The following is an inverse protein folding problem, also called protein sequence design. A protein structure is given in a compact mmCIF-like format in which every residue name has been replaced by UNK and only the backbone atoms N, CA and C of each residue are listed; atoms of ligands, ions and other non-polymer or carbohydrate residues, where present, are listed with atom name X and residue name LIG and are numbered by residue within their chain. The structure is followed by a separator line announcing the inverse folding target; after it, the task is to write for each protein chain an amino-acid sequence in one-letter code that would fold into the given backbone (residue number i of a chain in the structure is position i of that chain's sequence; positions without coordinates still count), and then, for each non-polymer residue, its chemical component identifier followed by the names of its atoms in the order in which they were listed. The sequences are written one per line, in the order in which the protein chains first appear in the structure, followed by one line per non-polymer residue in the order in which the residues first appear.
data_IF_003687632254
#
_entry.id   IF_003687632254
#
_cell.length_a   1.000
_cell.length_b   1.000
_cell.length_c   1.000
_cell.angle_alpha   90.00
_cell.angle_beta   90.00
_cell.angle_gamma   90.00
#
_symmetry.space_group_name_H-M   'P 1'
#
loop_
_entity.id
_entity.type
_entity.pdbx_description
1 polymer ?
#
# COMPACT_ATOMS: atom_id res chain seq x y z
N UNK A 1 49.63 -15.50 -29.34
CA UNK A 1 49.29 -16.30 -27.97
C UNK A 1 50.22 -15.06 -26.85
N UNK A 2 51.19 -14.70 -27.54
CA UNK A 2 51.96 -13.62 -26.37
C UNK A 2 50.82 -13.01 -26.00
N UNK A 3 50.70 -11.78 -26.94
CA UNK A 3 49.23 -10.86 -26.90
C UNK A 3 47.75 -11.05 -26.08
N UNK A 4 47.21 -12.53 -26.30
CA UNK A 4 46.36 -12.91 -25.39
C UNK A 4 46.89 -13.10 -24.10
N UNK A 5 48.10 -13.57 -23.48
CA UNK A 5 48.42 -13.82 -22.57
C UNK A 5 49.07 -12.39 -21.33
N UNK A 6 49.17 -11.64 -22.20
CA UNK A 6 49.73 -10.18 -21.65
C UNK A 6 48.25 -9.42 -21.35
N UNK A 7 46.93 -9.48 -22.41
CA UNK A 7 45.88 -8.68 -22.44
C UNK A 7 45.56 -10.08 -20.89
N UNK A 8 45.56 -10.88 -20.90
CA UNK A 8 44.76 -11.66 -19.51
C UNK A 8 45.90 -11.61 -18.33
N UNK A 9 47.20 -10.94 -18.45
CA UNK A 9 47.78 -10.83 -17.06
C UNK A 9 47.03 -9.06 -16.83
N UNK A 10 46.85 -8.85 -17.64
CA UNK A 10 46.44 -7.35 -17.37
C UNK A 10 45.22 -7.23 -17.05
N UNK A 11 44.42 -8.21 -17.43
CA UNK A 11 43.11 -8.33 -16.74
C UNK A 11 42.92 -9.32 -15.42
N UNK A 12 43.96 -10.07 -15.09
CA UNK A 12 44.07 -10.10 -13.64
C UNK A 12 44.39 -8.93 -12.61
N UNK A 13 45.27 -8.46 -12.92
CA UNK A 13 46.17 -7.40 -12.27
C UNK A 13 45.10 -6.66 -11.83
N UNK A 14 44.06 -6.14 -13.03
CA UNK A 14 42.54 -5.49 -12.49
C UNK A 14 41.49 -6.28 -11.59
N UNK A 15 41.81 -7.44 -12.09
CA UNK A 15 40.50 -8.61 -11.19
C UNK A 15 41.40 -8.58 -9.57
N UNK A 16 42.06 -8.12 -8.93
CA UNK A 16 42.63 -8.11 -7.44
C UNK A 16 40.70 -7.82 -6.31
N UNK A 17 40.56 -8.16 -5.35
CA UNK A 17 39.87 -8.31 -4.98
C UNK A 17 39.27 -7.23 -4.57
N UNK A 18 40.23 -6.06 -4.23
CA UNK A 18 39.65 -4.34 -4.10
C UNK A 18 38.92 -3.93 -5.07
N UNK A 19 39.68 -4.14 -6.02
CA UNK A 19 38.96 -3.45 -7.69
C UNK A 19 37.43 -4.30 -7.78
N UNK A 20 37.49 -5.93 -7.84
CA UNK A 20 36.44 -6.45 -7.65
C UNK A 20 34.93 -6.21 -6.69
N UNK A 21 35.43 -6.07 -5.36
CA UNK A 21 34.78 -5.58 -4.62
C UNK A 21 34.13 -3.86 -5.07
N UNK A 22 34.81 -3.09 -4.94
CA UNK A 22 34.49 -1.62 -5.68
C UNK A 22 33.46 -1.53 -7.07
N UNK A 23 34.32 -2.55 -7.88
CA UNK A 23 32.89 -2.82 -9.38
C UNK A 23 31.46 -3.27 -8.69
N UNK A 24 31.58 -4.25 -7.81
CA UNK A 24 30.54 -4.46 -7.16
C UNK A 24 29.67 -3.52 -6.40
N UNK A 25 30.25 -2.43 -5.67
CA UNK A 25 29.90 -1.79 -5.08
C UNK A 25 29.65 -0.44 -5.99
N UNK A 26 30.11 -0.14 -6.68
CA UNK A 26 28.92 0.80 -8.00
C UNK A 26 28.00 0.20 -8.60
N UNK A 27 28.30 -1.14 -9.02
CA UNK A 27 26.78 -1.54 -9.93
C UNK A 27 26.02 -2.15 -8.98
N UNK A 28 26.07 -1.95 -7.68
CA UNK A 28 24.76 -1.87 -6.50
C UNK A 28 25.12 -0.73 -5.24
N UNK A 29 25.21 0.31 -6.21
CA UNK A 29 25.50 1.86 -5.47
C UNK A 29 24.12 1.64 -4.91
N UNK A 30 23.07 1.62 -5.22
CA UNK A 30 21.56 1.85 -4.65
C UNK A 30 21.12 0.79 -3.56
N UNK A 31 22.27 -0.31 -3.27
CA UNK A 31 22.08 -1.42 -2.10
C UNK A 31 23.22 -0.71 -0.76
N UNK A 32 23.83 0.29 -1.06
CA UNK A 32 24.81 0.47 -0.12
C UNK A 32 24.16 0.94 1.31
N UNK A 33 25.13 0.66 2.52
CA UNK A 33 23.92 1.03 3.67
C UNK A 33 24.17 2.72 3.39
N UNK A 34 22.72 3.00 3.91
CA UNK A 34 22.13 4.31 3.88
C UNK A 34 21.79 4.80 2.62
N UNK A 35 21.99 4.14 1.51
CA UNK A 35 22.11 4.65 0.15
C UNK A 35 20.11 5.21 -0.11
N UNK A 36 19.58 3.98 0.64
CA UNK A 36 18.01 4.24 0.89
C UNK A 36 17.56 5.44 1.18
N UNK A 37 18.03 5.90 2.75
CA UNK A 37 18.04 6.98 3.11
C UNK A 37 18.15 8.41 2.81
N UNK A 38 19.33 7.98 2.16
CA UNK A 38 19.80 9.60 1.16
C UNK A 38 18.66 9.85 0.11
N UNK A 39 18.11 8.18 -0.80
CA UNK A 39 17.03 8.88 -2.04
C UNK A 39 15.84 9.18 -1.49
N UNK A 40 15.43 8.26 0.22
CA UNK A 40 14.33 9.10 0.59
C UNK A 40 14.35 11.00 0.95
N UNK A 41 15.33 11.50 1.72
CA UNK A 41 15.83 12.00 2.28
C UNK A 41 15.85 13.18 0.95
N UNK A 42 16.80 12.90 0.14
CA UNK A 42 16.96 13.90 -1.42
C UNK A 42 15.53 14.15 -1.94
N UNK A 43 14.03 13.24 -2.41
CA UNK A 43 13.18 13.21 -2.46
C UNK A 43 12.55 14.31 -1.71
N UNK A 44 12.63 13.72 -0.39
CA UNK A 44 11.84 14.54 0.74
C UNK A 44 12.36 16.35 0.88
N UNK A 45 13.58 16.37 0.85
CA UNK A 45 14.32 17.54 0.28
C UNK A 45 13.76 18.79 -0.51
N UNK A 46 14.27 17.88 -1.61
CA UNK A 46 14.02 18.86 -3.06
C UNK A 46 12.33 18.77 -3.40
N UNK A 47 11.83 18.07 -2.33
CA UNK A 47 10.02 18.14 -3.03
C UNK A 47 9.63 19.11 -2.00
N UNK A 48 10.56 19.32 -0.80
CA UNK A 48 10.00 20.14 0.51
C UNK A 48 9.66 21.41 -0.23
N UNK A 49 8.57 22.40 -0.12
CA UNK A 49 8.96 24.21 -1.07
C UNK A 49 9.47 24.85 0.42
N UNK A 50 10.10 24.75 -0.01
CA UNK A 50 11.06 25.91 1.56
C UNK A 50 11.30 27.15 0.31
N UNK A 51 10.82 27.52 -0.55
CA UNK A 51 10.74 28.48 -1.22
C UNK A 51 9.28 28.14 -1.95
N UNK A 52 8.93 29.96 -1.92
CA UNK A 52 7.32 30.13 -2.88
C UNK A 52 7.48 29.54 -3.81
N UNK A 53 8.75 30.41 -4.90
CA UNK A 53 9.01 30.14 -6.51
C UNK A 53 9.05 29.03 -6.83
N UNK A 54 8.92 27.54 -5.90
CA UNK A 54 9.72 26.76 -6.15
C UNK A 54 8.01 25.69 -7.12
N UNK A 55 8.34 25.77 -8.47
CA UNK A 55 7.15 25.16 -9.14
C UNK A 55 6.42 23.70 -8.59
N UNK A 56 5.21 24.33 -8.70
CA UNK A 56 4.09 22.75 -8.25
C UNK A 56 4.68 21.78 -9.24
N UNK A 57 4.83 22.00 -10.36
CA UNK A 57 4.95 20.89 -11.42
C UNK A 57 6.38 21.25 -11.45
N UNK A 58 7.05 19.79 -12.13
CA UNK A 58 8.65 19.72 -12.86
C UNK A 58 8.16 20.73 -14.11
N UNK A 59 9.06 21.68 -14.18
CA UNK A 59 9.37 22.76 -15.55
C UNK A 59 8.74 21.75 -16.55
N UNK A 60 7.84 22.23 -17.09
CA UNK A 60 7.48 21.56 -18.66
C UNK A 60 6.43 20.79 -18.86
N UNK A 61 5.33 21.47 -19.77
CA UNK A 61 3.90 21.20 -19.91
C UNK A 61 3.09 20.79 -18.99
N UNK A 62 1.74 22.16 -18.92
CA UNK A 62 0.49 21.69 -18.34
C UNK A 62 0.29 19.73 -18.97
N UNK A 63 -0.10 19.43 -18.04
CA UNK A 63 -0.68 18.08 -17.73
C UNK A 63 -2.16 18.15 -18.46
N UNK A 64 -2.56 17.42 -19.58
CA UNK A 64 -3.41 17.50 -20.15
C UNK A 64 -4.55 16.58 -20.31
N UNK A 65 -5.68 16.35 -19.79
CA UNK A 65 -6.37 14.89 -20.14
C UNK A 65 -6.30 14.39 -21.68
N UNK A 66 -6.57 13.13 -21.77
CA UNK A 66 -7.10 12.63 -23.04
C UNK A 66 -7.84 13.57 -24.01
N UNK A 67 -8.62 14.59 -23.72
CA UNK A 67 -9.65 15.50 -24.14
C UNK A 67 -8.68 17.16 -24.39
N UNK A 68 -7.38 17.37 -23.74
CA UNK A 68 -7.19 18.39 -24.06
C UNK A 68 -7.39 19.57 -23.20
N UNK A 69 -7.58 19.43 -21.57
CA UNK A 69 -8.20 19.87 -20.73
C UNK A 69 -7.30 19.77 -19.49
N UNK A 70 -6.36 21.06 -18.69
CA UNK A 70 -6.00 20.74 -17.58
C UNK A 70 -6.28 20.45 -16.41
N UNK A 71 -5.34 18.95 -16.45
CA UNK A 71 -5.75 18.38 -14.99
C UNK A 71 -4.78 19.30 -13.92
N UNK A 72 -6.37 18.77 -12.95
CA UNK A 72 -6.07 19.54 -11.49
C UNK A 72 -4.77 19.18 -10.61
N UNK A 73 -3.96 20.21 -10.02
CA UNK A 73 -2.60 19.82 -9.68
C UNK A 73 -2.11 18.36 -8.75
N UNK A 74 -3.51 18.96 -8.08
CA UNK A 74 -3.46 17.21 -7.02
C UNK A 74 -3.37 15.86 -7.45
N UNK A 75 -4.16 15.89 -8.69
CA UNK A 75 -4.28 15.04 -9.85
C UNK A 75 -2.95 14.87 -10.84
N UNK A 76 -2.28 15.47 -10.92
CA UNK A 76 -1.24 15.12 -11.55
C UNK A 76 -0.17 14.33 -11.04
N UNK A 77 0.43 13.08 -11.85
CA UNK A 77 1.22 11.94 -11.61
C UNK A 77 2.91 12.67 -11.65
N UNK A 78 3.48 12.22 -10.05
CA UNK A 78 4.83 12.79 -10.20
C UNK A 78 5.31 11.23 -10.13
N UNK A 79 6.96 11.84 -11.40
CA UNK A 79 7.57 10.33 -11.75
C UNK A 79 8.66 10.61 -11.48
N UNK A 80 9.23 9.44 -10.80
CA UNK A 80 10.67 9.34 -10.62
C UNK A 80 11.05 7.74 -11.27
N UNK A 81 12.41 7.74 -11.36
CA UNK A 81 12.84 6.87 -12.40
C UNK A 81 13.79 5.39 -11.57
N UNK A 82 14.21 4.65 -11.63
CA UNK A 82 14.73 3.93 -11.25
C UNK A 82 15.38 2.74 -11.98
N UNK A 83 16.23 1.69 -11.30
CA UNK A 83 16.98 0.77 -12.26
C UNK A 83 16.79 -0.65 -11.26
N UNK A 84 17.21 -1.81 -11.17
CA UNK A 84 16.87 -2.82 -10.86
C UNK A 84 18.81 -3.42 -10.54
N UNK A 85 19.67 -2.66 -9.70
CA UNK A 85 20.62 -3.68 -9.23
C UNK A 85 20.74 -4.94 -9.40
N UNK A 86 22.04 -5.63 -9.35
CA UNK A 86 21.95 -7.36 -9.32
C UNK A 86 21.81 -7.98 -8.04
N UNK A 87 21.84 -6.53 -6.80
CA UNK A 87 21.16 -6.87 -5.48
C UNK A 87 20.04 -7.01 -5.37
N UNK A 88 19.07 -6.11 -6.17
CA UNK A 88 17.85 -6.46 -5.85
C UNK A 88 16.99 -7.59 -6.76
N UNK A 89 17.58 -8.24 -7.66
CA UNK A 89 17.20 -9.63 -8.10
C UNK A 89 17.25 -10.54 -7.04
N UNK A 90 16.38 -11.60 -7.69
CA UNK A 90 15.91 -12.73 -7.16
C UNK A 90 16.35 -14.33 -7.71
N UNK A 91 16.17 -15.64 -7.16
CA UNK A 91 17.05 -16.28 -7.96
C UNK A 91 16.69 -16.51 -9.26
N UNK A 92 15.58 -15.90 -9.67
CA UNK A 92 15.06 -16.00 -10.95
C UNK A 92 15.65 -15.23 -11.55
N UNK A 93 16.53 -14.17 -11.37
CA UNK A 93 17.30 -13.06 -12.29
C UNK A 93 16.39 -11.93 -12.13
N UNK A 94 15.79 -11.70 -11.76
CA UNK A 94 13.94 -10.60 -11.77
C UNK A 94 14.24 -9.81 -10.45
N UNK A 95 13.56 -8.56 -10.88
CA UNK A 95 13.54 -7.65 -9.58
C UNK A 95 12.86 -8.50 -8.54
N UNK A 96 12.79 -8.57 -7.54
CA UNK A 96 12.58 -9.17 -6.23
C UNK A 96 11.46 -8.51 -5.91
N UNK A 97 10.44 -9.16 -5.82
CA UNK A 97 8.89 -8.58 -5.26
C UNK A 97 8.86 -7.62 -4.00
N UNK A 98 9.96 -8.49 -3.18
CA UNK A 98 9.86 -7.18 -2.20
C UNK A 98 10.86 -5.98 -2.12
N UNK A 99 11.54 -5.78 -3.19
CA UNK A 99 12.22 -4.75 -3.86
C UNK A 99 11.72 -3.65 -4.34
N UNK A 100 10.43 -3.97 -4.63
CA UNK A 100 9.58 -2.60 -4.88
C UNK A 100 8.95 -1.83 -3.94
N UNK A 101 9.10 -2.20 -2.86
CA UNK A 101 8.60 -1.44 -1.22
C UNK A 101 9.66 -0.46 -1.24
N UNK A 102 10.61 -0.63 -1.10
CA UNK A 102 12.17 0.31 -1.07
C UNK A 102 11.98 1.54 -2.51
N UNK A 103 11.62 1.40 -3.60
CA UNK A 103 11.12 2.42 -4.64
C UNK A 103 9.90 2.92 -4.38
N UNK A 104 9.34 2.62 -4.02
CA UNK A 104 7.78 3.20 -3.60
C UNK A 104 7.89 3.89 -2.19
N UNK A 105 8.55 3.75 -1.44
CA UNK A 105 8.89 4.77 -0.35
C UNK A 105 9.60 5.70 -1.26
N UNK A 106 10.50 5.79 -1.75
CA UNK A 106 10.77 7.10 -2.71
C UNK A 106 9.72 7.72 -3.28
N UNK A 107 9.42 7.01 -4.31
CA UNK A 107 8.29 7.41 -5.37
C UNK A 107 6.90 7.87 -4.45
N UNK A 108 6.67 7.71 -3.40
CA UNK A 108 5.76 8.28 -2.28
C UNK A 108 5.76 9.66 -1.73
N UNK A 109 7.24 9.42 -1.56
CA UNK A 109 7.67 10.72 -0.29
C UNK A 109 7.99 11.63 -1.31
N UNK A 110 8.35 11.44 -2.88
CA UNK A 110 8.41 12.49 -3.70
C UNK A 110 6.92 12.81 -4.13
N UNK A 111 5.76 12.64 -3.88
CA UNK A 111 4.68 12.94 -4.32
C UNK A 111 3.72 13.52 -2.72
N UNK A 112 4.08 13.08 -2.12
CA UNK A 112 3.08 13.25 -0.37
C UNK A 112 3.93 14.30 -0.46
N UNK A 113 5.34 14.52 -0.04
CA UNK A 113 5.78 15.68 0.40
C UNK A 113 5.30 16.89 -0.54
N UNK A 114 5.35 16.93 -1.49
CA UNK A 114 4.90 18.30 -2.43
C UNK A 114 3.35 18.64 -2.53
N UNK A 115 2.49 17.11 -1.83
CA UNK A 115 0.78 17.69 -2.26
C UNK A 115 0.38 18.31 -0.36
N UNK A 116 1.36 17.33 0.43
CA UNK A 116 1.08 17.71 1.93
C UNK A 116 2.01 19.31 2.46
N UNK A 117 3.06 19.85 1.31
CA UNK A 117 3.76 21.16 1.68
C UNK A 117 3.39 22.13 0.90
N UNK A 118 2.51 23.38 1.60
CA UNK A 118 2.65 23.93 2.97
C UNK A 118 1.69 23.42 3.98
N UNK A 119 0.54 22.73 3.88
CA UNK A 119 -0.41 22.21 4.40
C UNK A 119 -0.53 21.71 5.85
N UNK A 120 0.35 20.82 6.12
CA UNK A 120 1.27 20.08 7.06
C UNK A 120 1.52 21.28 8.68
N UNK A 121 2.05 22.03 7.77
CA UNK A 121 2.99 22.81 8.49
C UNK A 121 1.60 24.19 9.27
N UNK A 122 0.76 24.32 8.06
CA UNK A 122 -0.17 25.30 8.80
C UNK A 122 -1.47 24.56 9.56
N UNK A 123 -1.69 23.27 9.29
CA UNK A 123 -2.72 22.43 10.60
C UNK A 123 -1.96 22.02 11.63
N UNK A 124 -0.75 22.02 11.18
CA UNK A 124 -0.06 21.85 12.68
C UNK A 124 -0.15 23.10 13.65
N UNK A 125 0.13 24.44 13.20
CA UNK A 125 -0.31 25.27 14.04
C UNK A 125 -1.14 25.51 14.48
N UNK A 126 -2.38 25.85 13.39
CA UNK A 126 -3.93 25.71 13.55
C UNK A 126 -4.30 24.34 15.39
N UNK A 127 -3.71 22.78 14.67
CA UNK A 127 -4.23 21.95 15.80
C UNK A 127 -3.37 22.93 17.19
N UNK A 128 -2.21 23.09 17.34
CA UNK A 128 -1.74 23.65 18.47
C UNK A 128 -2.36 24.83 19.12
N UNK A 129 -3.33 25.72 18.38
CA UNK A 129 -3.73 26.77 19.15
C UNK A 129 -5.47 26.23 19.38
N UNK A 130 -5.74 25.43 18.60
CA UNK A 130 -7.05 24.47 19.30
C UNK A 130 -6.92 24.08 20.29
N UNK A 131 -5.61 23.00 20.62
CA UNK A 131 -5.29 22.39 21.45
C UNK A 131 -5.23 23.63 23.38
N UNK A 132 -4.70 24.63 22.35
CA UNK A 132 -3.98 25.42 23.37
C UNK A 132 -5.20 26.03 24.05
N UNK A 133 -6.36 26.30 23.18
CA UNK A 133 -7.74 27.29 23.57
C UNK A 133 -8.73 26.12 24.07
N UNK A 134 -8.57 24.74 23.40
CA UNK A 134 -8.99 23.86 24.78
C UNK A 134 -8.79 23.74 25.89
N UNK A 135 -7.38 23.84 25.82
CA UNK A 135 -6.86 23.28 27.23
C UNK A 135 -6.82 24.38 28.38
N UNK A 136 -6.74 26.49 27.71
CA UNK A 136 -8.11 27.06 28.43
C UNK A 136 -8.98 27.04 28.86
N UNK A 137 -10.05 26.38 28.22
CA UNK A 137 -11.17 26.29 28.69
C UNK A 137 -11.79 25.30 29.80
N UNK A 138 -10.49 24.19 29.44
CA UNK A 138 -10.59 23.23 30.74
C UNK A 138 -10.19 23.43 31.87
N UNK A 139 -9.13 24.78 31.83
CA UNK A 139 -8.65 24.94 33.45
C UNK A 139 -7.34 24.35 33.16
N UNK A 140 -6.76 23.41 32.23
CA UNK A 140 -6.00 22.22 32.24
C UNK A 140 -4.52 22.91 31.83
N UNK A 141 -3.09 22.68 32.19
CA UNK A 141 -1.63 23.33 31.79
C UNK A 141 -1.90 23.06 30.37
N UNK A 142 -0.88 23.96 29.27
CA UNK A 142 -0.66 23.65 27.91
C UNK A 142 -0.39 22.49 27.67
N UNK A 143 -0.77 21.79 26.59
CA UNK A 143 -0.50 20.50 26.17
C UNK A 143 1.03 20.45 25.43
N UNK A 144 1.95 19.89 25.59
CA UNK A 144 2.86 19.77 24.90
C UNK A 144 2.63 19.31 23.40
N UNK A 145 3.32 20.56 22.76
CA UNK A 145 3.15 20.57 21.32
C UNK A 145 3.79 19.07 20.47
N UNK A 146 3.46 18.42 20.26
CA UNK A 146 3.53 16.97 19.08
C UNK A 146 3.65 17.37 17.11
N UNK A 147 4.58 16.53 16.93
CA UNK A 147 4.98 16.68 15.62
C UNK A 147 3.35 16.08 14.78
N UNK A 148 3.73 16.97 13.53
CA UNK A 148 2.82 15.74 12.64
C UNK A 148 3.50 14.69 11.81
N UNK A 149 2.67 13.78 11.84
CA UNK A 149 3.86 12.24 11.35
C UNK A 149 2.89 11.88 9.95
N UNK A 150 3.00 11.67 9.20
CA UNK A 150 2.63 11.11 8.18
C UNK A 150 3.27 9.23 8.03
N UNK A 151 2.10 8.82 7.89
CA UNK A 151 2.17 7.38 8.63
C UNK A 151 1.62 6.74 7.34
N UNK A 152 2.44 5.56 6.78
CA UNK A 152 2.13 4.50 6.01
C UNK A 152 1.26 3.39 6.68
N UNK A 153 0.15 3.40 6.36
CA UNK A 153 -0.89 2.20 7.11
C UNK A 153 -0.49 0.81 6.50
N UNK A 154 -0.84 0.94 4.95
CA UNK A 154 -0.99 -0.49 4.45
C UNK A 154 -0.20 0.14 2.78
N UNK A 155 0.30 -1.15 1.86
CA UNK A 155 0.61 -1.11 0.61
C UNK A 155 -0.08 -2.10 -0.34
N UNK A 156 -0.57 -2.53 -0.82
CA UNK A 156 -1.25 -3.41 -1.72
C UNK A 156 -0.47 -3.26 -3.32
N UNK A 157 0.55 -4.42 -3.51
CA UNK A 157 0.72 -4.44 -4.97
C UNK A 157 0.74 -5.86 -5.55
N UNK A 158 0.55 -5.61 -7.10
CA UNK A 158 -0.05 -6.84 -8.15
C UNK A 158 1.20 -6.48 -8.84
N UNK A 159 1.96 -7.55 -9.27
CA UNK A 159 3.09 -7.33 -10.50
C UNK A 159 2.24 -8.37 -11.57
N UNK A 160 2.83 -7.73 -12.46
CA UNK A 160 1.85 -7.92 -13.95
C UNK A 160 3.17 -8.61 -15.10
N UNK A 161 4.01 -7.98 -14.62
CA UNK A 161 5.67 -8.19 -15.69
C UNK A 161 6.76 -7.98 -14.52
N UNK A 162 7.81 -9.17 -15.20
CA UNK A 162 9.00 -9.26 -15.03
C UNK A 162 10.01 -8.00 -15.32
N UNK A 163 10.64 -7.62 -14.35
CA UNK A 163 11.70 -6.51 -14.64
C UNK A 163 13.21 -6.85 -14.68
N UNK A 164 14.11 -6.82 -15.41
CA UNK A 164 15.27 -7.12 -15.94
C UNK A 164 16.23 -6.56 -15.11
N UNK A 165 17.31 -7.64 -14.44
CA UNK A 165 18.82 -6.85 -14.02
C UNK A 165 19.18 -5.77 -14.61
N UNK A 166 19.27 -4.15 -14.34
CA UNK A 166 19.55 -3.19 -14.52
C UNK A 166 18.74 -2.24 -16.05
N UNK A 167 17.26 -3.02 -16.17
CA UNK A 167 16.40 -2.44 -16.97
C UNK A 167 15.90 -0.98 -16.61
N UNK A 168 15.61 -0.09 -16.49
CA UNK A 168 15.11 1.43 -16.24
C UNK A 168 13.55 0.77 -16.32
N UNK A 169 12.94 1.56 -15.66
CA UNK A 169 11.45 1.52 -15.29
C UNK A 169 11.42 2.81 -14.52
N UNK A 170 9.95 3.59 -14.86
CA UNK A 170 9.21 4.93 -14.20
C UNK A 170 8.27 4.79 -13.13
N UNK A 171 8.26 5.34 -12.21
CA UNK A 171 7.69 4.87 -10.97
C UNK A 171 6.10 5.99 -11.49
N UNK A 172 4.98 6.12 -11.60
CA UNK A 172 4.32 7.34 -11.88
C UNK A 172 3.20 7.34 -10.44
N UNK A 173 3.77 7.88 -9.72
CA UNK A 173 2.29 7.91 -8.51
C UNK A 173 1.80 9.26 -8.54
N UNK A 174 0.30 9.06 -8.31
CA UNK A 174 -0.61 10.13 -7.81
C UNK A 174 -1.81 9.79 -7.02
N UNK A 175 -2.07 10.84 -6.85
CA UNK A 175 -3.68 10.80 -5.50
C UNK A 175 -4.70 10.25 -6.51
N UNK A 176 -4.92 9.03 -5.76
CA UNK A 176 -6.18 8.31 -6.22
C UNK A 176 -7.35 8.73 -5.80
N UNK A 177 -7.46 8.77 -4.33
CA UNK A 177 -8.78 9.42 -3.27
C UNK A 177 -8.17 9.76 -2.00
N UNK A 178 -8.77 10.03 -1.21
CA UNK A 178 -9.16 9.89 0.17
C UNK A 178 -10.66 9.92 0.87
N UNK A 179 -10.27 9.24 2.15
CA UNK A 179 -11.71 9.35 3.21
C UNK A 179 -11.56 10.36 3.84
N UNK A 180 -11.82 10.34 4.98
CA UNK A 180 -11.57 11.06 6.34
C UNK A 180 -10.39 10.55 7.43
N UNK A 181 -10.07 9.48 7.08
CA UNK A 181 -8.80 8.80 7.86
C UNK A 181 -7.27 8.78 6.96
N UNK A 182 -7.56 8.29 5.52
CA UNK A 182 -6.81 7.62 4.72
C UNK A 182 -6.73 8.49 3.57
N UNK A 183 -5.31 8.55 3.12
CA UNK A 183 -4.99 8.76 1.61
C UNK A 183 -4.56 7.91 0.53
N UNK A 184 -5.67 7.46 -0.19
CA UNK A 184 -4.96 6.65 -1.21
C UNK A 184 -4.18 7.57 -2.40
N UNK A 185 -3.08 6.30 -2.23
CA UNK A 185 -2.29 6.88 -3.74
C UNK A 185 -1.76 5.95 -4.74
N UNK A 186 -1.89 5.84 -5.62
CA UNK A 186 -1.87 4.47 -7.12
C UNK A 186 -0.47 5.06 -7.69
N UNK A 187 -0.14 3.91 -7.21
CA UNK A 187 1.64 3.92 -7.79
C UNK A 187 2.21 2.76 -9.15
N UNK A 188 2.02 3.34 -10.25
CA UNK A 188 2.37 2.36 -11.45
C UNK A 188 4.04 1.90 -11.74
N UNK A 189 4.31 1.37 -11.80
CA UNK A 189 5.87 0.95 -12.67
C UNK A 189 5.27 0.42 -14.28
N UNK A 190 6.04 1.50 -14.68
CA UNK A 190 6.20 1.40 -16.27
C UNK A 190 7.53 1.31 -16.93
N UNK A 191 7.06 0.33 -17.68
CA UNK A 191 8.92 0.52 -18.76
C UNK A 191 8.66 1.97 -19.51
N UNK A 192 9.19 2.51 -19.81
CA UNK A 192 9.50 3.69 -20.76
C UNK A 192 9.91 3.04 -22.25
N UNK A 193 8.75 3.74 -23.30
CA UNK A 193 8.89 3.77 -24.74
C UNK A 193 9.97 3.78 -25.27
N UNK A 194 10.36 2.93 -26.13
CA UNK A 194 11.27 2.32 -26.98
C UNK A 194 11.74 3.71 -28.06
N UNK A 195 10.73 4.45 -28.00
CA UNK A 195 10.72 4.85 -29.50
C UNK A 195 10.08 6.48 -29.20
N UNK A 196 10.50 7.75 -28.87
CA UNK A 196 9.46 8.63 -28.68
C UNK A 196 7.81 8.87 -29.31
N UNK A 197 6.70 8.49 -28.88
CA UNK A 197 5.60 8.32 -28.80
C UNK A 197 4.97 6.99 -28.77
N UNK A 198 5.82 6.26 -28.49
CA UNK A 198 5.36 4.36 -28.53
C UNK A 198 4.88 4.32 -26.69
N UNK A 199 3.80 3.20 -27.06
CA UNK A 199 3.22 2.99 -25.69
C UNK A 199 3.84 2.67 -24.36
N UNK A 200 4.00 2.81 -23.84
CA UNK A 200 4.42 2.36 -22.20
C UNK A 200 3.78 1.39 -21.45
N UNK A 201 4.51 0.28 -21.14
CA UNK A 201 4.23 -0.78 -20.79
C UNK A 201 4.12 -0.68 -19.18
N UNK A 202 2.70 -1.26 -18.74
CA UNK A 202 2.66 -1.49 -17.12
C UNK A 202 3.24 -3.10 -16.43
N UNK A 203 4.25 -2.89 -15.75
CA UNK A 203 4.95 -3.68 -15.21
C UNK A 203 4.55 -4.37 -13.53
N UNK A 204 4.04 -3.24 -12.74
CA UNK A 204 3.47 -3.41 -12.01
C UNK A 204 2.45 -2.41 -11.01
N UNK A 205 1.43 -2.16 -10.56
CA UNK A 205 0.37 -1.63 -9.74
C UNK A 205 0.48 -1.72 -8.51
N UNK A 206 0.66 -0.60 -7.83
CA UNK A 206 0.60 -0.26 -6.11
C UNK A 206 -0.62 0.61 -5.95
N UNK A 207 -0.91 0.22 -4.55
CA UNK A 207 -1.84 1.22 -3.62
C UNK A 207 -1.77 1.25 -2.39
N UNK A 208 -1.45 2.25 -2.05
CA UNK A 208 -0.44 2.95 -0.70
C UNK A 208 -1.67 3.67 0.10
N UNK A 209 -1.89 3.12 1.47
CA UNK A 209 -2.61 4.26 2.14
C UNK A 209 -1.72 4.75 3.18
N UNK A 210 -2.11 6.02 3.13
CA UNK A 210 -1.38 6.97 4.39
C UNK A 210 -2.33 7.98 5.01
N UNK A 211 -1.97 7.54 6.89
CA UNK A 211 -2.95 8.60 7.36
C UNK A 211 -1.84 9.90 7.86
N UNK A 212 -2.43 10.74 8.34
CA UNK A 212 -2.01 12.24 8.80
C UNK A 212 -2.06 11.81 10.39
N UNK A 213 -1.26 11.94 11.67
CA UNK A 213 -1.31 11.70 12.80
C UNK A 213 -0.56 12.87 13.59
N UNK A 214 -1.46 13.63 14.35
CA UNK A 214 -0.83 14.20 15.27
C UNK A 214 -0.90 14.12 16.86
N UNK A 215 0.02 13.54 17.29
CA UNK A 215 0.34 12.76 18.68
C UNK A 215 -0.35 11.77 18.32
N UNK A 216 -1.76 11.08 18.99
CA UNK A 216 -2.77 10.48 19.35
C UNK A 216 -4.20 10.48 18.09
N UNK A 217 -4.02 12.02 17.65
CA UNK A 217 -5.39 12.80 17.09
C UNK A 217 -5.13 12.24 15.84
N UNK A 218 -5.81 12.09 15.21
CA UNK A 218 -5.79 11.21 13.11
C UNK A 218 -6.39 13.08 12.56
N UNK A 219 -5.36 13.21 12.14
CA UNK A 219 -6.15 14.47 10.89
C UNK A 219 -6.39 13.99 9.57
N UNK A 220 -7.86 14.36 9.34
CA UNK A 220 -8.09 14.43 8.19
C UNK A 220 -7.52 14.63 6.99
N UNK A 221 -7.20 13.64 5.82
CA UNK A 221 -6.20 14.50 4.98
C UNK A 221 -6.65 15.39 3.80
N UNK A 222 -8.32 15.65 3.75
CA UNK A 222 -9.37 16.93 3.37
C UNK A 222 -8.36 18.57 3.82
N UNK A 223 -8.51 18.14 5.11
CA UNK A 223 -8.11 19.10 5.71
C UNK A 223 -6.86 19.93 5.39
N UNK A 224 -5.78 18.73 5.27
CA UNK A 224 -4.45 18.69 4.80
C UNK A 224 -4.52 19.46 3.51
N UNK A 225 -4.93 18.96 2.56
CA UNK A 225 -5.08 19.29 1.18
C UNK A 225 -5.42 20.62 0.93
N UNK A 226 -6.82 21.39 2.27
CA UNK A 226 -7.27 22.58 2.13
C UNK A 226 -6.18 23.67 2.69
N UNK A 227 -5.35 23.12 3.41
CA UNK A 227 -4.27 23.72 4.32
C UNK A 227 -3.51 24.14 2.72
N UNK A 228 -3.07 23.02 2.55
CA UNK A 228 -2.32 23.11 1.28
C UNK A 228 -2.67 23.76 -0.32
N UNK A 229 -4.33 24.95 -0.25
CA UNK A 229 -4.53 25.15 -1.43
C UNK A 229 -5.04 24.24 -2.31
N UNK A 230 -5.34 23.07 -2.42
CA UNK A 230 -5.55 22.13 -3.40
C UNK A 230 -6.90 21.99 -3.31
N UNK A 231 -7.64 22.36 -2.53
CA UNK A 231 -9.48 22.50 -2.61
C UNK A 231 -9.88 23.47 -2.32
N UNK A 232 -10.87 23.49 -2.49
CA UNK A 232 -12.10 24.96 -2.78
C UNK A 232 -12.83 24.86 -1.66
N UNK A 233 -13.39 26.16 -0.86
CA UNK A 233 -14.22 25.81 0.59
C UNK A 233 -15.35 25.57 -0.11
N UNK A 234 -16.16 24.53 0.66
CA UNK A 234 -17.55 23.25 0.52
C UNK A 234 -18.30 23.78 0.43
N UNK A 235 -19.72 24.28 -0.28
CA UNK A 235 -20.75 24.77 -0.34
C UNK A 235 -21.76 23.84 1.17
N UNK A 236 -22.22 25.09 2.03
CA UNK A 236 -22.29 25.12 3.26
C UNK A 236 -23.33 23.69 3.68
N UNK A 237 -24.04 23.19 2.67
CA UNK A 237 -24.76 22.03 2.66
C UNK A 237 -23.76 20.60 2.97
N UNK A 238 -22.66 21.07 2.11
CA UNK A 238 -21.84 19.61 1.89
C UNK A 238 -21.02 19.51 3.09
N UNK A 239 -20.67 20.78 3.98
CA UNK A 239 -19.79 20.54 4.81
C UNK A 239 -20.71 19.73 6.33
N UNK A 240 -21.31 19.91 6.62
CA UNK A 240 -22.69 19.35 7.45
C UNK A 240 -22.12 17.93 7.00
N UNK A 241 -22.31 16.91 5.54
CA UNK A 241 -22.66 15.65 5.14
C UNK A 241 -20.97 15.41 5.80
N UNK A 242 -19.97 15.80 5.26
CA UNK A 242 -18.89 16.10 5.62
C UNK A 242 -17.96 15.46 7.10
N UNK A 243 -18.75 16.29 7.92
CA UNK A 243 -18.61 16.84 9.27
C UNK A 243 -19.20 15.30 10.06
N UNK A 244 -20.53 14.89 9.44
CA UNK A 244 -21.61 13.73 9.83
C UNK A 244 -20.44 12.09 9.42
N UNK A 245 -19.99 12.46 8.11
CA UNK A 245 -19.36 10.84 8.02
C UNK A 245 -17.69 10.87 8.69
N UNK A 246 -17.06 11.85 9.20
CA UNK A 246 -16.10 12.30 10.17
C UNK A 246 -16.59 11.84 11.16
N UNK A 247 -17.60 12.15 11.83
CA UNK A 247 -17.82 11.93 13.35
C UNK A 247 -18.07 9.92 13.30
N UNK A 248 -18.76 9.79 12.40
CA UNK A 248 -19.27 8.44 12.41
C UNK A 248 -17.26 7.01 12.28
N UNK A 249 -16.83 7.63 11.06
CA UNK A 249 -15.28 6.94 11.00
C UNK A 249 -14.86 7.04 12.28
N UNK A 250 -14.71 8.31 12.97
CA UNK A 250 -14.41 8.61 14.44
C UNK A 250 -14.73 7.21 15.22
N UNK A 251 -15.25 6.97 15.32
CA UNK A 251 -16.53 5.32 16.46
C UNK A 251 -16.07 4.71 16.21
N UNK A 252 -15.95 4.31 14.61
CA UNK A 252 -15.29 2.80 14.10
C UNK A 252 -13.84 2.97 14.52
N UNK A 253 -13.04 3.57 14.55
CA UNK A 253 -12.01 3.61 14.18
C UNK A 253 -11.03 3.57 15.59
N UNK A 254 -12.14 3.66 16.62
CA UNK A 254 -11.66 3.45 18.54
C UNK A 254 -11.63 2.04 18.77
N UNK A 255 -11.99 1.46 17.92
CA UNK A 255 -11.46 0.12 18.21
C UNK A 255 -10.75 -0.81 17.92
N UNK A 256 -10.03 -0.28 16.73
CA UNK A 256 -8.66 -0.83 16.41
C UNK A 256 -7.23 -0.18 17.14
N UNK A 257 -7.37 -0.49 18.38
CA UNK A 257 -6.10 -0.53 19.21
C UNK A 257 -5.04 -0.73 18.40
N UNK A 258 -4.01 0.06 18.50
CA UNK A 258 -2.76 0.52 17.74
C UNK A 258 -2.10 -0.47 19.14
N UNK A 259 -1.58 -1.68 18.92
CA UNK A 259 -0.94 -2.59 20.50
C UNK A 259 -0.20 -1.82 21.16
N UNK A 260 -0.70 -1.48 22.44
CA UNK A 260 -0.07 -0.93 23.51
C UNK A 260 1.30 -1.56 24.23
N UNK A 261 2.29 -2.26 23.22
CA UNK A 261 3.02 -3.25 23.55
C UNK A 261 4.06 -2.93 22.65
N UNK A 262 5.32 -2.63 23.25
CA UNK A 262 6.57 -2.48 22.23
C UNK A 262 7.14 -3.93 21.89
N UNK A 263 6.40 -4.84 21.86
CA UNK A 263 6.69 -5.99 21.41
C UNK A 263 5.95 -6.34 19.54
N UNK A 264 6.33 -5.36 18.54
CA UNK A 264 6.29 -5.61 17.23
C UNK A 264 6.95 -6.29 16.88
N UNK A 265 6.67 -7.79 16.14
CA UNK A 265 7.45 -8.65 15.21
C UNK A 265 8.44 -8.12 14.75
N UNK A 266 9.67 -9.10 15.36
CA UNK A 266 11.11 -8.46 14.94
C UNK A 266 11.35 -9.64 13.88
N UNK A 267 11.07 -8.76 12.98
CA UNK A 267 11.16 -9.83 11.15
C UNK A 267 11.99 -7.98 10.76
N UNK A 268 13.20 -8.12 10.88
CA UNK A 268 14.16 -7.23 10.64
C UNK A 268 14.97 -6.98 11.73
N UNK A 269 16.26 -7.92 12.02
CA UNK A 269 17.37 -7.42 12.74
C UNK A 269 17.96 -6.71 11.39
N UNK A 270 18.30 -5.58 11.45
CA UNK A 270 18.84 -4.51 10.47
C UNK A 270 18.24 -3.30 9.82
N UNK A 271 18.44 -2.33 10.91
CA UNK A 271 18.55 -0.72 10.50
C UNK A 271 17.12 -0.52 11.34
N UNK A 272 16.95 0.22 12.29
CA UNK A 272 16.23 0.57 13.55
C UNK A 272 15.43 1.67 12.56
N UNK A 273 14.04 1.41 13.00
CA UNK A 273 12.77 1.69 11.91
C UNK A 273 12.41 2.80 12.84
N UNK A 274 13.57 3.52 14.31
CA UNK A 274 13.02 4.66 14.59
C UNK A 274 13.50 6.04 13.67
N UNK A 275 14.67 5.68 12.47
CA UNK A 275 14.92 6.63 11.93
C UNK A 275 14.11 7.00 10.78
N UNK A 276 13.82 5.59 10.42
CA UNK A 276 12.07 6.21 9.37
C UNK A 276 11.21 7.11 9.83
N UNK A 277 10.53 6.48 10.80
CA UNK A 277 9.83 7.54 11.72
C UNK A 277 10.35 9.08 12.34
N UNK A 278 11.45 9.17 12.57
CA UNK A 278 11.96 10.24 11.90
C UNK A 278 11.82 11.21 11.38
N UNK A 279 12.32 10.35 9.84
CA UNK A 279 11.89 11.48 8.66
C UNK A 279 11.12 12.16 8.30
N UNK A 280 9.72 11.19 8.30
CA UNK A 280 8.50 11.91 8.29
C UNK A 280 8.24 12.53 9.76
N UNK A 281 8.55 13.49 10.63
CA UNK A 281 7.80 13.70 11.77
C UNK A 281 8.64 15.28 11.46
N UNK A 282 7.80 16.48 10.98
CA UNK A 282 8.49 17.79 10.91
C UNK A 282 8.48 18.51 12.44
N UNK A 283 9.42 18.85 12.93
CA UNK A 283 9.70 19.18 13.85
C UNK A 283 9.01 21.04 13.88
N UNK A 284 8.94 21.76 14.92
CA UNK A 284 8.76 23.09 14.15
C UNK A 284 9.60 24.25 14.16
N UNK A 285 11.13 23.63 14.48
CA UNK A 285 12.51 24.50 13.95
C UNK A 285 12.66 24.20 12.59
N UNK A 286 11.68 23.45 11.95
CA UNK A 286 11.97 22.93 10.49
C UNK A 286 10.31 23.42 9.52
N UNK A 287 9.56 23.75 9.80
CA UNK A 287 8.54 24.64 9.45
C UNK A 287 8.82 25.98 9.28
N UNK A 288 8.39 26.20 8.18
CA UNK A 288 8.57 27.62 7.49
C UNK A 288 7.95 28.54 8.71
N UNK A 289 8.40 30.14 8.10
CA UNK A 289 7.64 31.44 8.97
C UNK A 289 5.95 31.34 8.40
N UNK A 290 4.97 31.60 9.10
CA UNK A 290 3.54 31.88 9.06
C UNK A 290 2.97 32.21 7.54
N UNK A 291 3.65 33.33 7.29
CA UNK A 291 3.80 34.40 6.34
C UNK A 291 4.61 33.44 5.01
N UNK A 292 5.06 32.90 4.97
CA UNK A 292 5.69 32.09 3.80
C UNK A 292 4.82 30.65 3.33
N UNK A 293 4.19 30.08 4.35
CA UNK A 293 2.84 29.28 4.07
C UNK A 293 1.33 29.66 3.60
N UNK A 294 1.71 30.88 3.80
CA UNK A 294 -0.23 31.50 3.96
C UNK A 294 0.43 31.78 2.18
N UNK A 295 2.01 32.40 2.08
CA UNK A 295 2.02 33.15 0.64
C UNK A 295 1.89 31.67 -0.35
N UNK A 296 2.81 30.64 -0.08
CA UNK A 296 2.58 29.33 -0.78
C UNK A 296 1.11 28.98 -1.11
N UNK A 297 0.04 28.81 -0.07
CA UNK A 297 -1.17 28.61 0.30
C UNK A 297 -1.80 29.49 -1.08
N UNK A 298 -1.88 30.61 -0.99
CA UNK A 298 -2.02 31.65 -1.97
C UNK A 298 -1.88 31.75 -3.42
N UNK A 299 -0.40 30.90 -3.74
CA UNK A 299 0.38 31.02 -4.94
C UNK A 299 -0.47 29.18 -5.44
N UNK A 300 -0.88 28.34 -4.06
CA UNK A 300 -1.65 27.53 -5.09
C UNK A 300 -2.90 27.32 -5.31
N UNK A 301 -3.58 28.24 -4.49
CA UNK A 301 -4.90 28.27 -4.97
C UNK A 301 -4.96 29.36 -6.27
N UNK A 302 -3.89 29.91 -6.53
CA UNK A 302 -3.78 30.89 -7.77
C UNK A 302 -3.48 30.09 -9.18
N UNK A 303 -2.69 28.66 -8.44
CA UNK A 303 -2.05 27.96 -10.03
C UNK A 303 -3.09 27.27 -10.47
N UNK A 304 -4.19 26.95 -10.21
CA UNK A 304 -5.04 26.19 -11.04
C UNK A 304 -6.70 27.00 -11.05
N UNK A 305 -7.07 27.08 -11.98
CA UNK A 305 -8.76 27.39 -12.19
C UNK A 305 -10.13 26.82 -11.58
N UNK A 306 -10.30 28.03 -10.25
CA UNK A 306 -11.59 27.49 -9.85
C UNK A 306 -13.01 27.20 -10.64
N UNK A 307 -13.01 27.64 -11.60
CA UNK A 307 -14.51 27.88 -12.56
C UNK A 307 -14.15 26.72 -13.32
N UNK A 308 -13.00 25.77 -13.75
CA UNK A 308 -12.61 24.06 -14.61
C UNK A 308 -12.68 23.35 -13.10
N UNK A 309 -11.99 23.90 -12.26
CA UNK A 309 -11.89 22.33 -11.50
C UNK A 309 -13.16 22.80 -10.24
N UNK A 310 -14.49 23.08 -10.59
CA UNK A 310 -15.23 23.38 -9.70
C UNK A 310 -15.17 21.98 -8.03
N UNK A 311 -15.63 22.48 -7.00
CA UNK A 311 -15.92 21.47 -5.64
C UNK A 311 -16.72 20.04 -6.00
N UNK A 312 -18.04 20.14 -6.75
CA UNK A 312 -18.21 19.03 -7.08
C UNK A 312 -17.31 18.40 -8.58
N UNK A 313 -17.02 18.60 -9.23
CA UNK A 313 -15.98 18.01 -10.33
C UNK A 313 -14.69 17.52 -9.35
N UNK A 314 -14.01 17.84 -8.55
CA UNK A 314 -13.66 17.15 -7.61
C UNK A 314 -13.56 16.24 -6.44
N UNK A 315 -14.59 16.68 -6.20
CA UNK A 315 -15.15 15.59 -5.31
C UNK A 315 -16.28 14.05 -6.33
N UNK A 316 -16.40 14.47 -7.23
CA UNK A 316 -16.98 13.41 -8.44
C UNK A 316 -15.19 12.61 -8.61
N UNK A 317 -14.25 13.02 -8.79
CA UNK A 317 -12.83 12.05 -9.38
C UNK A 317 -12.65 11.80 -7.69
N UNK A 318 -12.89 12.47 -6.75
CA UNK A 318 -13.04 11.96 -5.28
C UNK A 318 -13.75 10.21 -5.18
N UNK A 319 -14.86 10.34 -5.73
CA UNK A 319 -15.74 9.45 -5.45
C UNK A 319 -15.40 8.03 -6.57
N UNK A 320 -14.84 8.82 -7.61
CA UNK A 320 -15.02 7.55 -8.44
C UNK A 320 -13.47 6.60 -8.22
N UNK A 321 -12.44 7.66 -7.53
CA UNK A 321 -11.20 7.13 -6.98
C UNK A 321 -11.43 6.26 -5.81
N UNK A 322 -12.27 6.48 -4.80
CA UNK A 322 -12.27 5.46 -3.66
C UNK A 322 -13.35 4.29 -4.50
N UNK A 323 -14.32 4.11 -5.45
CA UNK A 323 -15.02 3.18 -5.69
C UNK A 323 -13.39 2.57 -6.60
N UNK A 324 -12.47 2.47 -7.43
CA UNK A 324 -11.56 1.94 -7.79
C UNK A 324 -10.48 1.03 -6.62
N UNK A 325 -10.29 1.89 -5.55
CA UNK A 325 -10.09 1.53 -4.20
C UNK A 325 -10.73 0.43 -3.73
N UNK A 326 -11.72 0.77 -3.64
CA UNK A 326 -12.47 -0.47 -3.21
C UNK A 326 -12.53 -1.94 -4.21
N UNK A 327 -12.54 -1.41 -5.23
CA UNK A 327 -12.24 -2.57 -6.15
C UNK A 327 -11.00 -3.27 -6.16
N UNK A 328 -9.82 -2.31 -6.29
CA UNK A 328 -8.57 -3.13 -6.02
C UNK A 328 -8.33 -3.55 -5.03
N UNK A 329 -8.98 -3.52 -3.45
CA UNK A 329 -8.22 -3.28 -2.01
C UNK A 329 -9.18 -5.17 -2.04
N UNK A 330 -10.46 -4.89 -2.66
CA UNK A 330 -11.45 -5.94 -2.59
C UNK A 330 -11.60 -6.79 -3.58
N UNK A 331 -10.03 -6.65 -4.23
CA UNK A 331 -10.27 -7.38 -5.66
C UNK A 331 -10.17 -9.03 -5.23
N UNK A 332 -9.52 -9.37 -4.02
CA UNK A 332 -9.29 -10.97 -3.95
C UNK A 332 -10.70 -11.49 -3.54
N UNK A 333 -11.46 -10.81 -2.51
CA UNK A 333 -12.97 -10.97 -1.53
C UNK A 333 -13.63 -10.67 -3.27
N UNK A 334 -13.77 -9.80 -3.60
CA UNK A 334 -14.78 -9.51 -5.06
C UNK A 334 -14.67 -10.78 -6.32
N UNK A 335 -12.87 -10.67 -6.60
CA UNK A 335 -12.76 -11.94 -7.71
C UNK A 335 -13.12 -13.30 -7.03
N UNK A 336 -12.70 -13.79 -6.33
CA UNK A 336 -13.19 -15.18 -5.68
C UNK A 336 -14.96 -15.45 -5.64
N UNK A 337 -15.55 -15.02 -5.55
CA UNK A 337 -16.70 -15.36 -5.31
C UNK A 337 -17.88 -14.89 -6.35
N UNK A 338 -17.82 -13.94 -7.49
CA UNK A 338 -18.54 -13.36 -8.70
C UNK A 338 -17.68 -13.87 -9.92
N UNK A 339 -16.16 -13.36 -9.67
CA UNK A 339 -15.59 -12.76 -10.93
C UNK A 339 -14.74 -13.69 -11.37
N UNK A 340 -13.80 -14.91 -10.75
CA UNK A 340 -13.03 -15.70 -10.72
C UNK A 340 -13.89 -16.90 -11.80
N UNK A 341 -15.01 -17.67 -11.21
CA UNK A 341 -15.73 -18.72 -11.61
C UNK A 341 -15.91 -18.17 -13.05
N UNK A 342 -16.84 -17.09 -13.11
CA UNK A 342 -17.79 -16.34 -14.39
C UNK A 342 -16.30 -15.79 -15.43
N UNK A 343 -14.87 -15.67 -15.03
CA UNK A 343 -13.71 -15.67 -15.80
C UNK A 343 -13.48 -17.28 -16.41
N UNK A 344 -13.28 -17.95 -15.24
CA UNK A 344 -13.51 -19.12 -15.89
C UNK A 344 -14.05 -20.13 -16.98
N UNK A 345 -15.84 -19.74 -16.44
CA UNK A 345 -16.63 -20.07 -17.60
C UNK A 345 -15.87 -19.36 -18.92
N UNK A 346 -16.11 -18.18 -19.52
CA UNK A 346 -15.34 -17.44 -20.33
C UNK A 346 -14.17 -18.15 -21.53
N UNK A 347 -13.36 -18.70 -20.44
CA UNK A 347 -11.85 -19.52 -20.98
C UNK A 347 -11.85 -20.39 -21.10
N UNK A 348 -12.98 -21.74 -20.52
CA UNK A 348 -13.22 -22.80 -21.14
C UNK A 348 -13.67 -23.22 -22.29
N UNK A 349 -13.67 -24.16 -22.82
CA UNK A 349 -14.40 -23.92 -24.63
C UNK A 349 -15.11 -24.60 -24.24
N UNK A 350 -16.22 -24.69 -25.50
CA UNK A 350 -17.74 -25.28 -25.15
C UNK A 350 -17.41 -26.82 -25.21
N UNK A 351 -18.14 -27.44 -24.13
CA UNK A 351 -17.99 -28.43 -24.08
C UNK A 351 -16.26 -29.02 -22.66
N UNK A 352 -16.32 -28.34 -22.58
CA UNK A 352 -14.98 -28.33 -21.42
C UNK A 352 -15.31 -28.33 -19.94
N UNK A 353 -14.67 -28.71 -19.29
CA UNK A 353 -14.88 -29.23 -17.64
C UNK A 353 -14.10 -28.40 -16.91
N UNK A 354 -14.64 -27.89 -15.97
CA UNK A 354 -13.70 -27.23 -14.90
C UNK A 354 -14.12 -28.13 -13.48
N UNK A 355 -12.93 -28.14 -12.54
CA UNK A 355 -12.71 -28.73 -11.11
C UNK A 355 -12.29 -27.97 -10.19
N UNK A 356 -12.56 -27.96 -9.31
CA UNK A 356 -12.12 -26.97 -8.14
C UNK A 356 -12.16 -27.80 -6.83
N UNK A 357 -10.98 -28.17 -5.98
CA UNK A 357 -10.46 -28.74 -5.07
C UNK A 357 -10.61 -28.28 -3.60
N UNK A 358 -11.39 -27.93 -3.20
CA UNK A 358 -10.95 -27.15 -1.67
C UNK A 358 -11.32 -28.23 -0.53
N UNK A 359 -10.88 -27.77 0.70
CA UNK A 359 -10.29 -28.29 1.34
C UNK A 359 -11.18 -27.61 3.00
N UNK A 360 -12.13 -28.19 3.11
CA UNK A 360 -13.18 -27.27 4.96
C UNK A 360 -12.01 -27.26 5.70
N UNK A 361 -11.75 -25.90 6.22
CA UNK A 361 -10.88 -25.49 7.18
C UNK A 361 -11.29 -26.21 8.54
N UNK A 362 -12.63 -26.04 8.66
CA UNK A 362 -13.08 -26.83 10.32
C UNK A 362 -12.89 -28.72 9.74
N UNK A 363 -12.32 -28.85 11.33
CA UNK A 363 -12.73 -30.65 11.78
C UNK A 363 -14.17 -30.72 12.44
N UNK A 364 -14.39 -31.39 11.73
CA UNK A 364 -15.75 -32.16 12.57
C UNK A 364 -15.48 -33.46 13.12
N UNK A 365 -16.56 -33.76 13.64
CA UNK A 365 -16.53 -35.56 14.35
C UNK A 365 -17.79 -35.78 13.90
N UNK A 366 -17.64 -37.30 12.55
CA UNK A 366 -18.72 -38.00 12.75
C UNK A 366 -19.86 -38.77 14.26
N UNK A 367 -18.58 -39.10 14.95
CA UNK A 367 -18.71 -39.90 16.10
C UNK A 367 -19.04 -38.78 17.18
N UNK A 368 -19.00 -37.94 16.79
CA UNK A 368 -19.51 -36.89 18.47
C UNK A 368 -18.10 -36.68 19.27
N UNK A 369 -17.01 -37.52 19.07
CA UNK A 369 -15.96 -37.48 19.69
C UNK A 369 -15.27 -36.13 20.27
N UNK A 370 -15.37 -35.02 19.09
CA UNK A 370 -15.24 -33.92 18.92
C UNK A 370 -16.16 -32.84 19.96
N UNK A 371 -15.78 -32.89 21.08
CA UNK A 371 -16.83 -31.89 21.65
C UNK A 371 -16.25 -30.11 21.97
N UNK A 372 -17.60 -29.32 22.52
CA UNK A 372 -17.23 -28.14 22.55
C UNK A 372 -16.04 -27.57 23.23
N UNK A 373 -16.24 -28.14 24.35
CA UNK A 373 -15.15 -27.65 25.40
C UNK A 373 -13.52 -27.95 24.53
N UNK A 374 -13.65 -28.92 23.40
CA UNK A 374 -12.06 -28.92 23.42
C UNK A 374 -11.29 -27.83 22.72
N UNK A 375 -10.07 -27.38 22.72
CA UNK A 375 -9.22 -26.45 22.50
C UNK A 375 -9.39 -26.42 21.39
N UNK A 376 -9.52 -26.96 20.18
CA UNK A 376 -9.43 -27.50 18.85
C UNK A 376 -10.83 -26.28 18.35
N UNK A 377 -11.91 -26.37 18.69
CA UNK A 377 -13.05 -26.13 19.09
C UNK A 377 -13.70 -24.44 19.17
N UNK A 378 -12.70 -24.34 20.34
CA UNK A 378 -12.28 -22.80 20.59
C UNK A 378 -11.52 -22.52 19.77
N UNK A 379 -10.62 -22.78 19.27
CA UNK A 379 -9.52 -22.18 18.44
C UNK A 379 -11.01 -21.82 16.84
N UNK A 380 -11.43 -22.60 16.70
CA UNK A 380 -12.11 -22.62 15.11
C UNK A 380 -13.46 -22.01 15.29
N UNK A 381 -13.98 -21.49 16.23
CA UNK A 381 -14.75 -20.38 16.98
C UNK A 381 -14.28 -19.13 17.40
N UNK A 382 -13.05 -19.06 18.07
CA UNK A 382 -11.79 -17.84 17.94
C UNK A 382 -11.76 -17.19 16.54
N UNK A 383 -11.10 -17.82 15.40
CA UNK A 383 -10.93 -17.62 13.73
C UNK A 383 -12.49 -17.01 13.22
N UNK A 384 -13.41 -18.02 13.66
CA UNK A 384 -14.70 -17.93 12.59
C UNK A 384 -15.21 -16.53 13.02
N UNK A 385 -14.68 -15.76 14.50
CA UNK A 385 -15.43 -15.01 14.92
C UNK A 385 -14.81 -13.34 14.84
N UNK A 386 -13.19 -13.58 14.33
CA UNK A 386 -12.38 -12.89 13.89
C UNK A 386 -12.14 -12.82 12.56
N UNK A 387 -12.67 -13.60 11.38
CA UNK A 387 -13.14 -13.70 10.72
C UNK A 387 -14.19 -12.67 10.23
N UNK A 388 -15.32 -12.78 10.58
CA UNK A 388 -16.48 -12.42 10.77
C UNK A 388 -16.40 -10.84 10.67
N UNK A 389 -15.76 -10.57 11.86
CA UNK A 389 -15.15 -8.68 12.14
C UNK A 389 -14.44 -8.23 11.14
N UNK A 390 -13.36 -9.16 10.53
CA UNK A 390 -12.61 -8.65 9.60
C UNK A 390 -13.32 -8.63 7.98
N UNK A 391 -14.54 -9.13 7.63
CA UNK A 391 -14.54 -9.41 6.24
C UNK A 391 -13.97 -10.39 5.49
N UNK A 392 -13.20 -11.46 6.44
CA UNK A 392 -12.40 -12.32 5.77
C UNK A 392 -12.78 -13.92 6.18
N UNK A 393 -13.88 -14.36 6.25
CA UNK A 393 -14.25 -15.68 6.44
C UNK A 393 -13.16 -16.58 5.63
N UNK A 394 -12.87 -17.65 6.45
CA UNK A 394 -12.10 -19.28 5.91
C UNK A 394 -12.56 -20.18 5.83
N UNK A 395 -13.88 -20.76 6.07
CA UNK A 395 -14.54 -21.55 5.82
C UNK A 395 -15.57 -21.28 4.63
N UNK A 396 -15.55 -21.14 3.41
CA UNK A 396 -15.86 -21.08 2.13
C UNK A 396 -16.00 -21.96 1.81
N UNK A 397 -15.89 -23.60 1.84
CA UNK A 397 -15.69 -24.58 1.04
C UNK A 397 -16.87 -24.84 0.73
N UNK A 398 -18.00 -24.43 0.66
CA UNK A 398 -19.52 -24.52 0.77
C UNK A 398 -19.61 -23.80 -0.37
N UNK A 399 -19.01 -22.22 -0.81
CA UNK A 399 -19.67 -21.14 -1.62
C UNK A 399 -19.19 -21.69 -2.78
N UNK A 400 -18.22 -21.89 -3.85
CA UNK A 400 -17.57 -22.55 -4.67
C UNK A 400 -18.97 -23.69 -5.57
N UNK A 401 -19.55 -24.14 -5.20
CA UNK A 401 -20.69 -24.90 -6.10
C UNK A 401 -21.80 -23.83 -6.50
N UNK A 402 -22.32 -22.79 -5.66
CA UNK A 402 -23.52 -22.06 -5.80
C UNK A 402 -22.82 -20.83 -7.04
N UNK A 403 -21.47 -20.54 -6.77
CA UNK A 403 -20.72 -19.18 -7.58
C UNK A 403 -20.90 -20.24 -9.29
N UNK A 404 -20.69 -21.39 -9.17
CA UNK A 404 -19.95 -22.14 -10.38
C UNK A 404 -21.33 -22.57 -11.13
N UNK A 405 -22.62 -22.61 -10.67
CA UNK A 405 -23.87 -22.55 -10.90
C UNK A 405 -24.01 -21.06 -11.55
N UNK A 406 -24.05 -20.03 -10.50
CA UNK A 406 -24.08 -18.70 -11.23
C UNK A 406 -23.45 -17.81 -12.74
N UNK A 407 -22.33 -18.85 -12.46
CA UNK A 407 -21.34 -18.52 -13.83
C UNK A 407 -21.86 -19.06 -14.87
N UNK A 408 -22.92 -19.91 -14.88
CA UNK A 408 -23.57 -20.51 -16.42
C UNK A 408 -22.78 -21.83 -16.66
N UNK A 409 -22.25 -22.04 -15.86
CA UNK A 409 -21.45 -24.04 -15.91
C UNK A 409 -22.63 -24.67 -15.95
N UNK A 410 -22.79 -25.61 -16.73
CA UNK A 410 -23.78 -26.75 -16.73
C UNK A 410 -23.51 -28.07 -15.91
N UNK A 411 -24.62 -29.03 -15.64
CA UNK A 411 -24.24 -30.82 -14.72
C UNK A 411 -23.01 -30.06 -13.62
N UNK A 412 -23.18 -29.06 -12.98
CA UNK A 412 -22.42 -28.76 -11.56
C UNK A 412 -22.46 -30.36 -10.51
N UNK A 413 -21.31 -31.00 -10.34
CA UNK A 413 -21.56 -31.87 -9.77
C UNK A 413 -20.80 -31.87 -7.80
N UNK A 414 -20.83 -32.19 -7.07
CA UNK A 414 -19.92 -31.71 -5.58
C UNK A 414 -19.81 -32.94 -4.99
N UNK A 415 -18.45 -33.61 -5.21
CA UNK A 415 -18.21 -34.82 -4.67
C UNK A 415 -17.61 -34.27 -3.39
N UNK A 416 -17.98 -34.78 -1.92
CA UNK A 416 -17.72 -34.52 -0.23
C UNK A 416 -16.77 -36.24 -0.08
N UNK A 417 -15.34 -35.70 -0.14
CA UNK A 417 -14.30 -36.62 0.37
C UNK A 417 -14.07 -36.39 1.65
N UNK A 418 -13.71 -37.88 2.09
CA UNK A 418 -13.48 -37.33 3.64
C UNK A 418 -11.77 -37.44 3.73
N UNK A 419 -11.56 -36.27 4.32
CA UNK A 419 -9.75 -36.06 4.78
C UNK A 419 -9.83 -35.87 6.32
N UNK A 420 -9.21 -36.94 6.78
CA UNK A 420 -8.62 -36.85 8.30
C UNK A 420 -7.80 -36.06 9.04
N UNK A 421 -8.57 -35.14 10.07
CA UNK A 421 -7.59 -34.18 10.52
C UNK A 421 -6.15 -34.55 11.55
N UNK A 422 -6.39 -36.00 12.02
CA UNK A 422 -5.69 -36.61 12.37
C UNK A 422 -5.08 -38.30 11.88
N UNK A 423 -3.71 -38.99 12.06
CA UNK A 423 -4.03 -40.38 12.02
C UNK A 423 -5.04 -41.18 12.69
N UNK A 424 -6.23 -41.45 12.85
CA UNK A 424 -7.28 -41.55 13.68
C UNK A 424 -7.65 -42.88 12.76
N UNK A 425 -7.66 -42.83 11.54
CA UNK A 425 -8.97 -43.59 11.12
C UNK A 425 -7.69 -45.24 11.16
N UNK A 426 -8.97 -46.17 11.01
CA UNK A 426 -8.24 -47.76 10.66
C UNK A 426 -7.75 -47.75 9.43
N UNK A 427 -8.92 -47.41 8.59
CA UNK A 427 -8.03 -47.50 6.83
C UNK A 427 -6.43 -47.19 7.09
N UNK A 428 -5.58 -47.99 6.40
CA UNK A 428 -4.49 -47.70 6.54
C UNK A 428 -3.96 -46.06 5.40
N UNK A 429 -4.79 -46.18 4.58
CA UNK A 429 -4.91 -44.95 3.72
C UNK A 429 -5.12 -43.77 4.20
N UNK A 430 -5.80 -43.75 4.80
CA UNK A 430 -7.09 -42.46 6.07
C UNK A 430 -6.03 -42.21 6.51
N UNK A 431 -5.53 -43.42 7.08
CA UNK A 431 -4.60 -42.85 8.19
C UNK A 431 -3.26 -42.50 7.69
N UNK A 432 -2.53 -42.48 6.52
CA UNK A 432 -1.66 -42.10 6.19
C UNK A 432 -1.94 -40.56 5.58
N UNK A 433 -3.10 -40.31 5.05
CA UNK A 433 -3.34 -39.06 5.00
C UNK A 433 -4.13 -37.99 5.95
N UNK A 434 -4.34 -38.45 7.16
CA UNK A 434 -4.46 -37.72 8.47
C UNK A 434 -3.07 -37.73 8.97
N UNK A 435 -1.97 -38.69 8.78
CA UNK A 435 -0.64 -37.97 9.28
C UNK A 435 -0.14 -36.47 8.25
N UNK A 436 -0.19 -36.77 7.32
CA UNK A 436 0.02 -35.69 6.31
C UNK A 436 -0.78 -34.08 6.40
N UNK A 437 -2.15 -34.20 6.95
CA UNK A 437 -2.59 -32.75 7.16
C UNK A 437 -2.78 -32.60 8.07
N UNK A 438 -1.98 -33.58 9.35
CA UNK A 438 -1.71 -33.03 10.70
C UNK A 438 -0.72 -32.31 11.02
N UNK A 439 -0.02 -32.51 9.64
CA UNK A 439 2.02 -32.21 9.81
C UNK A 439 1.10 -30.62 9.05
N UNK A 440 0.26 -30.36 7.70
CA UNK A 440 0.05 -29.29 7.55
C UNK A 440 -0.58 -28.31 8.37
N UNK A 441 -1.81 -28.92 9.57
CA UNK A 441 -2.39 -28.24 9.73
C UNK A 441 -1.55 -27.39 11.40
N UNK A 442 -0.63 -28.25 11.76
CA UNK A 442 0.40 -28.06 12.13
C UNK A 442 0.92 -26.47 12.21
N UNK A 443 1.58 -26.55 10.75
CA UNK A 443 2.61 -25.57 10.47
C UNK A 443 1.59 -24.07 9.78
N UNK A 444 0.43 -24.34 9.82
CA UNK A 444 -1.01 -23.64 8.65
C UNK A 444 -1.11 -23.10 10.36
N UNK A 445 -1.80 -23.42 11.43
CA UNK A 445 -2.58 -22.61 11.90
C UNK A 445 -1.80 -20.97 12.54
N UNK A 446 -0.33 -21.48 12.62
CA UNK A 446 -0.12 -20.03 13.12
C UNK A 446 -0.07 -18.53 12.10
N UNK A 447 -0.32 -19.43 10.64
CA UNK A 447 0.11 -17.79 9.61
C UNK A 447 -1.71 -17.57 9.15
N UNK A 448 -2.29 -18.74 9.81
CA UNK A 448 -4.25 -18.43 9.10
C UNK A 448 -4.30 -17.55 10.86
N UNK A 449 -4.18 -17.66 11.62
CA UNK A 449 -4.01 -17.03 13.02
C UNK A 449 -3.84 -15.47 12.53
N UNK A 450 -2.40 -15.24 12.30
CA UNK A 450 -1.37 -14.11 12.14
C UNK A 450 -2.60 -13.49 11.03
N UNK A 451 -3.19 -13.76 9.85
CA UNK A 451 -3.50 -13.15 8.80
C UNK A 451 -4.74 -12.54 9.16
N UNK A 452 -5.62 -12.74 10.09
CA UNK A 452 -7.09 -12.05 10.98
C UNK A 452 -6.62 -11.19 11.98
N UNK A 453 -5.05 -10.98 11.93
CA UNK A 453 -4.43 -9.66 13.19
C UNK A 453 -4.00 -8.88 12.63
N UNK A 454 -3.85 -9.29 11.11
CA UNK A 454 -3.26 -8.18 10.61
C UNK A 454 -4.33 -7.55 8.79
#
# INVERSE_FOLDING_TARGET
MENTREILAGAMSLASWKNLALLLAVINLKNLPSAWHFRVLYHFVCNLRLKPSAPLLPKGRVVVDSRGKPIHPMFVPCMVTSRTPLLETDYNLHKSNSTYFSDLDVARTALVTRIYSPGVGNVSKELDQEFLAASKKEGKPAPRRKPVSIVLGSVYCTFKREIKPFELYEMHSKVLSWDAKWLYILTCFMRPATRSGGEKVVLAVAVSKYVVKKGRLTVSPERVLRASGFLPTPPPESEAKTALAEADSSAEASDVGTPASGEGITAIEGVDGSLVREVFKMNDDQIPSQETLDKQQKENTESWNVEEWTWERIEQERLRGLEVVDGYINLDTKLFDKWFIGRIHDHVKPGGYFESHESAVWARSEDGSLKEDYALMEWQQAVNFAGEKSDRELNIYHEPRDGTIAAGFEDVSLIVNALPFSPCPRDPHLKALGKYQAAQLQQANYSYMLRLYT
#
